data_IF_050300947587
#
_entry.id   IF_050300947587
#
_cell.length_a   1.000
_cell.length_b   1.000
_cell.length_c   1.000
_cell.angle_alpha   90.00
_cell.angle_beta   90.00
_cell.angle_gamma   90.00
#
_symmetry.space_group_name_H-M   'P 1'
#
loop_
_entity.id
_entity.type
_entity.pdbx_description
1 polymer ?
#
# COMPACT_ATOMS: atom_id res chain seq x y z
N UNK A 1 17.16 -15.52 0.96
CA UNK A 1 17.15 -14.19 1.82
C UNK A 1 15.24 -13.51 2.06
N UNK A 2 15.20 -13.39 3.10
CA UNK A 2 13.45 -13.25 3.09
C UNK A 2 13.00 -11.24 2.44
N UNK A 3 14.12 -10.81 2.83
CA UNK A 3 14.53 -9.60 1.67
C UNK A 3 15.40 -8.86 1.75
N UNK A 4 15.76 -7.29 1.24
CA UNK A 4 16.48 -6.65 0.68
C UNK A 4 15.84 -5.98 0.60
N UNK A 5 17.25 -4.33 1.36
CA UNK A 5 17.28 -2.86 1.44
C UNK A 5 18.24 -2.31 1.00
N UNK A 6 18.15 -1.73 -0.45
CA UNK A 6 19.13 -1.13 -0.63
C UNK A 6 18.81 0.33 -1.27
N UNK A 7 20.19 1.33 -0.89
CA UNK A 7 19.91 2.79 -1.36
C UNK A 7 21.26 3.06 -2.16
N UNK A 8 20.65 3.56 -3.73
CA UNK A 8 22.03 4.00 -4.61
C UNK A 8 21.20 5.61 -5.41
N UNK A 9 22.33 5.93 -5.40
CA UNK A 9 21.92 7.54 -5.69
C UNK A 9 20.55 8.30 -5.32
N UNK A 10 20.55 8.27 -3.87
CA UNK A 10 19.15 8.53 -2.93
C UNK A 10 17.38 7.78 -3.79
N UNK A 11 18.00 6.88 -4.65
CA UNK A 11 16.88 5.77 -4.57
C UNK A 11 16.57 4.50 -3.48
N UNK A 12 15.84 3.88 -2.93
CA UNK A 12 16.20 2.95 -2.56
C UNK A 12 14.72 1.86 -2.69
N UNK A 13 15.49 1.04 -3.06
CA UNK A 13 14.53 -0.20 -3.11
C UNK A 13 14.48 -1.15 -2.32
N UNK A 14 13.34 -1.55 -1.71
CA UNK A 14 12.74 -2.80 -1.11
C UNK A 14 12.45 -4.39 -1.11
N UNK A 15 12.79 -4.87 -1.01
CA UNK A 15 12.28 -6.55 -1.90
C UNK A 15 12.31 -7.20 -0.55
N UNK A 16 10.89 -8.05 -0.48
CA UNK A 16 10.27 -8.63 0.64
C UNK A 16 9.48 -9.55 0.35
N UNK A 17 9.89 -10.84 0.74
CA UNK A 17 8.69 -11.75 0.80
C UNK A 17 8.46 -12.80 1.74
N UNK A 18 7.34 -12.87 2.09
CA UNK A 18 6.63 -13.68 3.02
C UNK A 18 5.56 -14.76 2.80
N UNK A 19 5.74 -15.73 3.39
CA UNK A 19 5.13 -17.59 2.91
C UNK A 19 4.31 -18.18 4.35
N UNK A 20 3.63 -18.28 3.88
CA UNK A 20 2.74 -19.21 4.90
C UNK A 20 2.24 -20.55 4.41
N UNK A 21 2.01 -21.75 5.34
CA UNK A 21 0.93 -22.83 4.81
C UNK A 21 -0.09 -23.36 5.71
N UNK A 22 -0.97 -22.66 4.73
CA UNK A 22 -2.06 -23.13 5.41
C UNK A 22 -3.23 -24.22 5.50
N UNK A 23 -3.91 -25.09 5.85
CA UNK A 23 -4.55 -26.41 6.08
C UNK A 23 -5.29 -26.39 5.10
N UNK A 24 -6.35 -24.89 4.92
CA UNK A 24 -7.06 -25.10 4.02
C UNK A 24 -7.00 -24.16 2.87
N UNK A 25 -6.01 -22.91 2.55
CA UNK A 25 -5.98 -22.44 1.75
C UNK A 25 -4.24 -23.04 0.66
N UNK A 26 -3.78 -24.05 1.55
CA UNK A 26 -2.42 -24.00 0.89
C UNK A 26 -1.47 -23.44 1.05
N UNK A 27 -0.56 -23.02 -0.11
CA UNK A 27 0.74 -22.12 0.39
C UNK A 27 0.09 -21.07 -0.13
N UNK A 28 0.40 -19.75 0.76
CA UNK A 28 0.25 -18.66 0.17
C UNK A 28 1.99 -17.48 0.63
N UNK A 29 1.71 -16.82 -0.41
CA UNK A 29 3.14 -16.20 -0.97
C UNK A 29 3.05 -14.63 -1.37
N UNK A 30 3.68 -13.46 -0.40
CA UNK A 30 3.40 -12.33 -0.88
C UNK A 30 4.97 -11.68 -1.12
N UNK A 31 4.90 -11.16 -2.43
CA UNK A 31 6.28 -10.72 -2.84
C UNK A 31 5.63 -9.38 -2.55
N UNK A 32 7.02 -8.28 -2.20
CA UNK A 32 6.80 -6.78 -2.22
C UNK A 32 7.84 -5.99 -2.56
N UNK A 33 7.62 -5.35 -3.88
CA UNK A 33 8.51 -4.29 -4.21
C UNK A 33 8.37 -3.10 -3.94
N UNK A 34 9.34 -2.16 -3.15
CA UNK A 34 9.58 -0.82 -3.24
C UNK A 34 10.30 0.28 -3.98
N UNK A 35 10.50 0.57 -4.65
CA UNK A 35 11.49 1.90 -5.16
C UNK A 35 10.54 2.98 -5.18
N UNK A 36 11.67 3.83 -4.24
CA UNK A 36 11.42 5.27 -4.04
C UNK A 36 12.84 6.26 -3.98
N UNK A 37 12.32 7.10 -4.70
CA UNK A 37 13.09 8.37 -4.33
C UNK A 37 12.59 9.78 -4.15
N UNK A 38 12.48 10.01 -3.17
CA UNK A 38 12.23 11.72 -2.39
C UNK A 38 12.60 12.53 -3.27
N UNK A 39 13.88 12.47 -4.01
CA UNK A 39 14.29 14.16 -4.98
C UNK A 39 13.83 14.00 -5.77
N UNK A 40 13.32 12.87 -6.75
CA UNK A 40 12.26 12.70 -7.81
C UNK A 40 11.05 13.01 -7.58
N UNK A 41 10.72 12.24 -6.37
CA UNK A 41 9.10 12.08 -6.35
C UNK A 41 8.67 10.79 -6.59
N UNK A 42 9.45 9.93 -6.88
CA UNK A 42 8.92 8.50 -7.83
C UNK A 42 8.86 7.53 -6.76
N UNK A 43 7.62 6.96 -6.02
CA UNK A 43 7.41 5.98 -5.52
C UNK A 43 6.37 4.68 -5.97
N UNK A 44 7.11 4.09 -6.33
CA UNK A 44 6.48 2.91 -7.29
C UNK A 44 6.61 1.60 -6.61
N UNK A 45 5.35 1.02 -6.34
CA UNK A 45 4.92 -0.20 -5.83
C UNK A 45 4.13 -1.35 -6.44
N UNK A 46 4.65 -2.57 -5.82
CA UNK A 46 4.38 -3.73 -6.50
C UNK A 46 4.33 -5.20 -5.33
N UNK A 47 2.86 -5.29 -5.16
CA UNK A 47 2.62 -6.26 -4.76
C UNK A 47 2.15 -7.63 -5.52
N UNK A 48 3.04 -8.95 -5.08
CA UNK A 48 2.24 -10.23 -5.96
C UNK A 48 2.39 -10.90 -4.40
N UNK A 49 0.85 -11.31 -4.63
CA UNK A 49 0.08 -12.78 -3.70
C UNK A 49 -0.25 -13.79 -4.55
N UNK A 50 0.58 -14.56 -4.35
CA UNK A 50 0.20 -16.24 -4.98
C UNK A 50 -0.61 -17.44 -3.76
N UNK A 51 -1.11 -18.12 -4.58
CA UNK A 51 -2.19 -19.28 -3.72
C UNK A 51 -1.52 -20.15 -4.49
N UNK A 52 -1.09 -21.14 -4.13
CA UNK A 52 -0.23 -22.44 -4.54
C UNK A 52 -0.14 -22.20 -6.20
N UNK A 53 0.93 -21.30 -6.21
CA UNK A 53 1.41 -21.14 -7.55
C UNK A 53 0.04 -19.93 -8.46
N UNK A 54 -0.89 -20.30 -8.19
CA UNK A 54 -1.54 -19.13 -8.88
C UNK A 54 -1.91 -17.97 -8.30
N UNK A 55 -1.92 -16.76 -9.04
CA UNK A 55 -2.24 -15.75 -9.02
C UNK A 55 -3.65 -14.81 -8.42
N UNK A 56 -3.59 -14.77 -6.54
CA UNK A 56 -4.70 -14.35 -6.05
C UNK A 56 -5.08 -12.87 -6.43
N UNK A 57 -3.43 -11.73 -6.11
CA UNK A 57 -3.75 -10.33 -6.42
C UNK A 57 -2.74 -9.83 -6.67
N UNK A 58 -2.30 -9.00 -8.05
CA UNK A 58 -1.04 -7.97 -7.95
C UNK A 58 -1.31 -6.82 -7.93
N UNK A 59 -0.97 -5.98 -7.16
CA UNK A 59 -1.03 -4.58 -6.85
C UNK A 59 0.14 -3.61 -7.18
N UNK A 60 -0.04 -2.31 -8.54
CA UNK A 60 0.91 -2.03 -8.47
C UNK A 60 0.69 -0.69 -8.02
N UNK A 61 1.47 0.14 -7.93
CA UNK A 61 0.99 1.83 -7.30
C UNK A 61 2.17 1.85 -8.27
N UNK A 62 2.17 3.16 -8.71
CA UNK A 62 3.06 4.21 -9.82
C UNK A 62 2.94 5.48 -9.31
N UNK A 63 3.99 6.43 -9.39
CA UNK A 63 4.04 7.99 -9.46
C UNK A 63 4.06 8.06 -10.41
N UNK A 64 3.26 9.02 -11.18
CA UNK A 64 3.00 9.54 -12.34
C UNK A 64 3.43 11.22 -12.64
N UNK A 65 3.31 11.79 -11.28
CA UNK A 65 3.92 12.96 -11.15
C UNK A 65 3.94 13.53 -9.24
N UNK A 66 4.64 14.14 -8.82
CA UNK A 66 4.80 14.50 -7.28
C UNK A 66 3.17 14.32 -6.30
N UNK A 67 2.26 14.71 -7.58
CA UNK A 67 0.79 14.85 -7.47
C UNK A 67 -0.09 13.84 -7.46
N UNK A 68 0.25 12.76 -8.20
CA UNK A 68 -0.54 11.68 -9.05
C UNK A 68 -0.06 10.62 -8.89
N UNK A 69 -0.77 9.64 -8.53
CA UNK A 69 -0.01 7.96 -9.03
C UNK A 69 -1.46 7.02 -9.23
N UNK A 70 -0.86 6.01 -10.47
CA UNK A 70 -1.83 5.05 -10.74
C UNK A 70 -1.33 3.68 -10.02
N UNK A 71 -2.93 3.23 -9.99
CA UNK A 71 -2.99 2.01 -9.06
C UNK A 71 -3.41 1.18 -10.04
N UNK A 72 -2.98 0.14 -10.46
CA UNK A 72 -3.15 -1.57 -11.13
C UNK A 72 -3.53 -2.08 -10.24
N UNK A 73 -4.76 -2.90 -10.09
CA UNK A 73 -4.61 -4.53 -9.97
C UNK A 73 -5.22 -5.14 -10.76
N UNK A 74 -4.56 -6.66 -10.49
CA UNK A 74 -5.58 -8.12 -10.99
C UNK A 74 -5.57 -8.97 -10.06
N UNK A 75 -6.94 -9.42 -9.99
CA UNK A 75 -7.29 -10.35 -9.10
C UNK A 75 -7.77 -11.60 -9.66
N UNK A 76 -7.02 -12.79 -8.90
CA UNK A 76 -7.44 -14.02 -9.29
C UNK A 76 -9.25 -14.58 -9.08
N UNK A 77 -9.40 -15.87 -8.88
CA UNK A 77 -10.75 -16.44 -9.25
C UNK A 77 -11.29 -16.40 -7.72
N UNK A 78 -10.29 -16.14 -6.88
CA UNK A 78 -10.75 -15.90 -5.74
C UNK A 78 -11.15 -14.84 -4.73
N UNK A 79 -10.45 -13.75 -5.55
CA UNK A 79 -11.34 -12.44 -5.24
C UNK A 79 -13.01 -12.29 -6.11
N UNK A 80 -14.07 -12.38 -5.06
CA UNK A 80 -15.11 -12.18 -5.88
C UNK A 80 -15.49 -10.66 -5.95
N UNK A 81 -16.26 -10.32 -7.36
CA UNK A 81 -16.66 -9.20 -7.37
C UNK A 81 -15.61 -8.28 -8.14
N UNK A 82 -14.16 -8.66 -8.08
CA UNK A 82 -13.19 -7.40 -8.85
C UNK A 82 -12.33 -8.79 -9.85
N UNK A 83 -11.87 -8.54 -10.74
CA UNK A 83 -11.01 -8.95 -11.59
C UNK A 83 -9.68 -7.99 -11.96
N UNK A 84 -10.02 -6.49 -12.12
CA UNK A 84 -8.78 -5.71 -12.56
C UNK A 84 -9.53 -3.99 -12.00
N UNK A 85 -8.37 -3.27 -11.65
CA UNK A 85 -8.86 -1.86 -11.01
C UNK A 85 -7.78 -1.29 -12.10
N UNK A 86 -8.15 -0.01 -12.41
CA UNK A 86 -6.88 1.28 -12.99
C UNK A 86 -7.57 2.69 -12.83
N UNK A 87 -7.19 2.72 -11.27
CA UNK A 87 -7.46 4.19 -10.52
C UNK A 87 -6.50 4.92 -10.59
N UNK A 88 -6.56 6.36 -11.16
CA UNK A 88 -5.75 7.23 -11.01
C UNK A 88 -5.89 8.25 -9.70
N UNK A 89 -5.05 8.11 -9.15
CA UNK A 89 -4.81 9.12 -7.54
C UNK A 89 -4.29 10.89 -8.08
N UNK A 90 -5.00 11.64 -7.53
CA UNK A 90 -4.63 12.49 -7.60
C UNK A 90 -4.75 13.88 -6.42
N UNK A 91 -3.97 14.27 -5.74
CA UNK A 91 -3.56 15.44 -4.91
C UNK A 91 -3.90 16.30 -5.45
N UNK A 92 -4.54 16.94 -5.46
CA UNK A 92 -5.03 18.86 -5.47
C UNK A 92 -5.16 19.63 -4.40
N UNK A 93 -4.01 20.05 -4.09
CA UNK A 93 -4.12 21.11 -2.63
C UNK A 93 -4.48 20.05 -1.10
N UNK A 94 -4.02 19.36 -1.14
CA UNK A 94 -4.74 18.65 0.11
C UNK A 94 -5.36 17.66 -0.13
N UNK A 95 -6.37 17.29 -1.67
CA UNK A 95 -7.46 17.06 -1.52
C UNK A 95 -7.55 15.48 -2.72
N UNK A 96 -7.50 14.66 -1.74
CA UNK A 96 -6.98 13.25 -2.64
C UNK A 96 -8.06 12.97 -3.81
N UNK A 97 -8.32 12.46 -4.77
CA UNK A 97 -9.40 12.35 -5.56
C UNK A 97 -8.55 10.88 -6.45
N UNK A 98 -10.09 9.89 -6.60
CA UNK A 98 -9.61 9.00 -7.14
C UNK A 98 -10.67 9.03 -8.20
N UNK A 99 -10.18 8.45 -9.51
CA UNK A 99 -10.94 8.13 -10.93
C UNK A 99 -10.56 7.25 -11.58
N UNK A 100 -11.40 6.52 -12.30
CA UNK A 100 -10.85 5.10 -13.09
C UNK A 100 -11.64 4.25 -13.06
N UNK A 101 -11.31 2.85 -13.35
CA UNK A 101 -12.38 1.68 -13.79
C UNK A 101 -11.91 0.29 -12.97
N UNK A 102 -12.52 -0.05 -12.60
CA UNK A 102 -13.04 -1.79 -11.74
C UNK A 102 -14.12 -2.23 -12.81
N UNK A 103 -13.02 -3.54 -13.32
CA UNK A 103 -13.73 -4.44 -13.73
C UNK A 103 -13.99 -3.93 -15.24
N UNK A 104 -13.70 -3.00 -15.78
CA UNK A 104 -13.93 -1.91 -17.15
C UNK A 104 -15.04 -1.09 -16.92
N UNK A 105 -15.42 -0.84 -15.65
CA UNK A 105 -16.89 -0.15 -15.30
C UNK A 105 -16.17 1.12 -14.34
N UNK A 106 -16.22 2.00 -15.19
CA UNK A 106 -15.85 3.47 -14.69
C UNK A 106 -16.63 3.73 -13.40
N UNK A 107 -15.73 4.22 -12.33
CA UNK A 107 -16.13 4.30 -10.89
C UNK A 107 -16.61 6.05 -10.70
N UNK A 108 -17.83 6.20 -10.72
CA UNK A 108 -17.70 7.85 -9.97
C UNK A 108 -16.70 8.30 -9.34
N UNK A 109 -16.18 9.19 -9.07
CA UNK A 109 -15.61 9.88 -8.62
C UNK A 109 -14.99 10.20 -7.12
N UNK A 110 -13.88 9.20 -6.25
CA UNK A 110 -14.14 9.20 -4.97
C UNK A 110 -13.31 10.78 -4.76
N UNK A 111 -13.75 11.14 -3.46
CA UNK A 111 -12.99 11.95 -3.11
C UNK A 111 -12.43 11.62 -1.29
N UNK A 112 -11.64 11.87 -0.86
CA UNK A 112 -11.41 11.23 -0.05
C UNK A 112 -10.85 12.69 0.97
N UNK A 113 -11.92 13.16 1.80
CA UNK A 113 -12.57 14.16 2.25
C UNK A 113 -11.36 13.97 3.64
N UNK A 114 -10.78 15.32 4.27
CA UNK A 114 -9.47 15.14 4.99
C UNK A 114 -9.92 14.24 6.11
N UNK A 115 -9.48 12.91 6.70
CA UNK A 115 -9.32 12.08 7.36
C UNK A 115 -7.78 12.83 8.59
N UNK A 116 -7.71 13.93 8.89
CA UNK A 116 -7.09 14.01 10.01
C UNK A 116 -6.64 13.24 10.92
N UNK A 117 -6.25 11.87 10.52
CA UNK A 117 -5.64 10.84 10.94
C UNK A 117 -3.72 10.95 11.76
N UNK A 118 -4.12 11.79 12.29
CA UNK A 118 -2.62 11.65 12.88
C UNK A 118 -3.16 10.44 13.72
N UNK A 119 -2.05 9.21 13.64
CA UNK A 119 -2.42 8.07 15.02
C UNK A 119 -3.37 7.35 14.55
N UNK A 120 -3.35 6.05 14.27
CA UNK A 120 -4.45 4.62 14.20
C UNK A 120 -5.81 5.07 13.92
N UNK A 121 -6.40 6.05 13.38
CA UNK A 121 -7.99 5.79 13.12
C UNK A 121 -7.94 5.15 12.15
N UNK A 122 -9.25 4.48 12.88
CA UNK A 122 -9.98 3.24 11.43
C UNK A 122 -10.83 4.06 11.13
N UNK A 123 -10.52 4.40 9.65
CA UNK A 123 -11.25 4.60 8.45
C UNK A 123 -12.48 3.73 8.28
N UNK A 124 -13.21 2.97 9.88
CA UNK A 124 -14.18 2.10 9.49
C UNK A 124 -15.52 2.22 8.66
N UNK A 125 -15.22 3.23 7.73
CA UNK A 125 -16.70 3.41 6.44
C UNK A 125 -16.24 3.19 5.61
N UNK A 126 -16.70 1.52 5.56
CA UNK A 126 -16.53 1.08 4.27
C UNK A 126 -17.05 2.17 2.90
N UNK A 127 -16.29 3.05 2.63
CA UNK A 127 -17.01 3.09 1.14
C UNK A 127 -17.02 2.65 0.47
N UNK A 128 -18.75 2.54 0.11
CA UNK A 128 -18.89 1.85 -0.93
C UNK A 128 -18.91 2.60 -2.29
N UNK A 129 -17.99 1.64 -3.67
CA UNK A 129 -17.37 2.25 -4.77
C UNK A 129 -18.95 1.88 -5.51
N UNK A 130 -19.45 3.20 -5.99
CA UNK A 130 -20.17 3.33 -7.05
C UNK A 130 -20.08 3.55 -8.22
N UNK A 131 -20.38 2.64 -9.67
CA UNK A 131 -19.89 2.78 -10.35
C UNK A 131 -21.04 4.15 -11.66
N UNK A 132 -20.92 4.77 -12.36
CA UNK A 132 -20.91 5.28 -13.21
C UNK A 132 -22.29 5.17 -13.69
N UNK A 133 -23.03 3.46 -14.29
CA UNK A 133 -23.89 2.72 -14.30
C UNK A 133 -24.96 2.46 -13.43
N UNK A 134 -24.56 3.55 -11.91
CA UNK A 134 -25.81 3.40 -10.44
C UNK A 134 -25.33 1.98 -9.87
N UNK A 135 -24.42 1.11 -10.46
CA UNK A 135 -23.98 -0.04 -9.50
C UNK A 135 -23.05 0.13 -8.74
N UNK A 136 -23.05 -0.96 -7.47
CA UNK A 136 -21.85 -0.74 -6.13
C UNK A 136 -21.36 -2.32 -6.43
N UNK A 137 -19.84 -1.56 -6.32
CA UNK A 137 -18.59 -2.96 -5.98
C UNK A 137 -18.68 -3.43 -4.87
N UNK A 138 -19.21 -4.55 -4.83
CA UNK A 138 -18.96 -5.57 -3.63
C UNK A 138 -17.85 -6.86 -3.65
N UNK A 139 -17.08 -6.52 -3.51
CA UNK A 139 -15.85 -7.30 -3.67
C UNK A 139 -15.98 -8.85 -2.16
N UNK A 140 -16.04 -9.66 -2.40
CA UNK A 140 -15.80 -10.78 -1.27
C UNK A 140 -14.56 -11.70 -1.26
N UNK A 141 -14.30 -12.03 -0.30
CA UNK A 141 -12.83 -13.10 -0.43
C UNK A 141 -13.68 -13.77 1.15
N UNK A 142 -13.53 -15.02 0.66
CA UNK A 142 -13.60 -15.93 1.65
C UNK A 142 -13.03 -16.00 3.19
N UNK A 143 -13.81 -16.13 4.01
CA UNK A 143 -13.43 -16.16 5.61
C UNK A 143 -12.19 -16.59 6.17
N UNK A 144 -11.94 -18.50 5.44
CA UNK A 144 -10.67 -18.86 5.53
C UNK A 144 -9.50 -17.96 4.99
N UNK A 145 -9.71 -17.92 3.52
CA UNK A 145 -8.71 -16.89 2.71
C UNK A 145 -8.28 -15.48 3.34
N UNK A 146 -9.41 -15.05 4.33
CA UNK A 146 -9.28 -13.66 5.03
C UNK A 146 -8.41 -13.71 5.78
N UNK A 147 -8.62 -15.12 6.78
CA UNK A 147 -7.65 -15.14 7.89
C UNK A 147 -6.27 -15.92 7.50
N UNK A 148 -5.85 -15.98 6.49
CA UNK A 148 -4.67 -16.71 5.88
C UNK A 148 -4.21 -15.47 5.42
N UNK A 149 -4.51 -14.62 4.68
CA UNK A 149 -3.93 -12.86 4.11
C UNK A 149 -3.71 -12.64 5.62
N UNK A 150 -4.45 -12.21 6.32
CA UNK A 150 -4.22 -11.68 7.54
C UNK A 150 -3.04 -12.27 8.53
N UNK A 151 -2.76 -13.44 8.33
CA UNK A 151 -1.60 -13.98 8.76
C UNK A 151 -0.44 -14.00 8.24
N UNK A 152 -0.09 -14.46 6.86
CA UNK A 152 0.61 -14.10 5.53
C UNK A 152 1.06 -12.19 5.49
N UNK A 153 -0.02 -11.38 5.94
CA UNK A 153 0.69 -10.15 5.98
C UNK A 153 1.49 -9.73 6.97
N UNK A 154 0.94 -9.75 8.69
CA UNK A 154 1.59 -10.20 9.70
C UNK A 154 2.61 -10.58 9.54
N UNK A 155 3.26 -11.22 9.00
CA UNK A 155 4.52 -12.49 9.18
C UNK A 155 5.46 -11.21 8.14
N UNK A 156 5.02 -10.87 6.84
CA UNK A 156 5.69 -10.04 6.07
C UNK A 156 5.97 -8.44 6.66
N UNK A 157 5.19 -8.09 7.81
CA UNK A 157 5.27 -6.95 8.35
C UNK A 157 6.41 -7.23 9.19
N UNK A 158 6.70 -8.06 9.96
CA UNK A 158 7.43 -8.48 10.72
C UNK A 158 9.17 -9.00 9.76
N UNK A 159 9.15 -9.38 8.68
CA UNK A 159 10.20 -9.30 7.91
C UNK A 159 10.48 -7.99 7.33
N UNK A 160 9.64 -7.14 7.07
CA UNK A 160 9.70 -6.03 7.24
C UNK A 160 10.39 -4.96 8.37
N UNK A 161 10.31 -5.26 9.52
CA UNK A 161 10.23 -4.28 10.41
C UNK A 161 11.55 -4.67 10.90
N UNK A 162 12.25 -6.35 10.54
CA UNK A 162 13.52 -6.68 10.70
C UNK A 162 14.62 -5.99 9.48
N UNK A 163 14.30 -5.37 8.33
CA UNK A 163 14.63 -4.37 7.10
C UNK A 163 14.75 -3.28 8.03
N UNK A 164 14.35 -3.01 8.87
CA UNK A 164 14.24 -1.31 9.25
C UNK A 164 14.88 -1.37 10.37
N UNK A 165 16.16 -0.30 10.34
CA UNK A 165 17.47 -0.31 11.44
C UNK A 165 16.92 0.10 13.39
N UNK A 166 16.91 -0.24 13.99
CA UNK A 166 16.36 -0.10 15.50
C UNK A 166 17.21 0.71 16.08
N UNK A 167 16.74 2.22 15.79
CA UNK A 167 17.37 3.45 16.42
C UNK A 167 16.72 3.48 17.58
N UNK A 168 17.50 3.68 18.50
CA UNK A 168 17.20 4.11 19.55
C UNK A 168 16.76 5.90 19.36
N UNK A 169 15.22 6.27 20.82
CA UNK A 169 15.03 7.36 20.93
C UNK A 169 16.11 8.47 20.94
N UNK A 170 17.43 8.38 21.70
CA UNK A 170 18.45 9.22 21.63
C UNK A 170 19.11 9.65 20.25
N UNK A 171 19.08 8.92 19.36
CA UNK A 171 19.91 9.13 17.98
C UNK A 171 18.93 9.74 17.63
N UNK A 172 17.35 9.71 17.52
CA UNK A 172 16.59 11.16 16.66
C UNK A 172 16.25 12.60 16.56
N UNK A 173 16.97 12.35 18.03
CA UNK A 173 17.07 13.94 18.52
C UNK A 173 17.79 14.86 17.98
N UNK A 174 19.18 14.62 17.84
CA UNK A 174 20.55 15.01 17.13
C UNK A 174 20.68 15.60 16.36
N UNK A 175 20.14 15.39 15.19
CA UNK A 175 20.75 15.68 13.43
C UNK A 175 19.52 16.61 13.01
N UNK A 176 19.28 17.33 12.62
CA UNK A 176 18.74 18.82 12.16
C UNK A 176 17.50 18.37 11.86
N UNK A 177 16.81 19.65 12.89
CA UNK A 177 15.30 19.56 13.10
C UNK A 177 13.74 19.54 11.99
N UNK A 178 14.78 20.16 11.40
CA UNK A 178 13.47 21.27 10.33
C UNK A 178 13.40 20.69 9.55
N UNK A 179 14.39 19.75 8.27
CA UNK A 179 13.86 19.07 6.79
C UNK A 179 13.70 17.80 7.09
N UNK A 180 13.78 17.27 8.31
CA UNK A 180 13.50 16.10 8.81
C UNK A 180 12.20 15.67 9.23
N UNK A 181 11.74 16.83 10.03
CA UNK A 181 10.28 16.95 10.35
C UNK A 181 9.30 17.09 9.32
N UNK A 182 9.54 18.04 8.44
CA UNK A 182 9.07 18.21 7.08
C UNK A 182 8.90 16.74 6.24
N UNK A 183 10.20 16.16 5.95
CA UNK A 183 10.20 14.88 5.28
C UNK A 183 9.79 13.97 6.10
N UNK A 184 9.62 13.28 7.11
CA UNK A 184 8.65 12.65 7.91
C UNK A 184 6.85 12.79 7.73
N UNK A 185 6.88 14.46 8.09
CA UNK A 185 4.98 14.42 7.58
C UNK A 185 5.03 14.09 6.21
N UNK A 186 5.86 14.47 5.66
CA UNK A 186 5.42 13.85 3.74
C UNK A 186 5.50 12.57 3.72
N UNK A 187 5.96 11.69 4.30
CA UNK A 187 6.04 10.16 4.07
C UNK A 187 4.72 9.79 4.94
N UNK A 188 4.45 10.68 6.19
CA UNK A 188 3.09 9.75 6.94
C UNK A 188 2.16 10.63 5.76
N UNK A 189 2.02 11.38 5.42
CA UNK A 189 1.00 11.83 4.24
C UNK A 189 1.03 11.25 3.07
N UNK A 190 2.15 10.83 2.45
CA UNK A 190 1.79 9.46 1.42
C UNK A 190 1.82 8.34 2.41
N UNK A 191 1.73 7.74 3.06
CA UNK A 191 1.03 6.26 4.04
C UNK A 191 -0.11 6.59 3.85
N UNK A 192 -0.62 7.83 5.17
CA UNK A 192 -2.54 7.97 4.94
C UNK A 192 -3.12 8.35 3.84
N UNK A 193 -2.17 8.90 2.54
CA UNK A 193 -2.73 9.09 0.65
C UNK A 193 -3.09 7.20 0.33
N UNK A 194 -1.99 6.49 0.71
CA UNK A 194 -1.96 5.03 1.07
C UNK A 194 -2.67 4.50 1.15
N UNK A 195 -3.07 4.67 2.51
CA UNK A 195 -4.14 4.17 3.27
C UNK A 195 -5.77 3.81 2.76
N UNK A 196 -6.15 5.81 2.64
CA UNK A 196 -7.01 5.98 1.91
C UNK A 196 -7.73 5.59 0.51
N UNK A 197 -6.17 5.67 -0.39
CA UNK A 197 -6.31 4.66 -1.55
C UNK A 197 -6.47 3.14 -1.47
N UNK A 198 -6.58 2.60 -0.34
CA UNK A 198 -6.51 1.32 0.04
C UNK A 198 -8.02 1.03 0.11
N UNK A 199 -8.62 2.22 1.16
CA UNK A 199 -9.93 1.65 1.37
C UNK A 199 -10.80 0.95 0.41
N UNK A 200 -10.53 0.82 -0.60
CA UNK A 200 -11.54 0.17 -1.66
C UNK A 200 -11.29 -1.53 -1.55
N UNK A 201 -9.78 -1.46 -1.60
CA UNK A 201 -9.25 -2.87 -1.08
C UNK A 201 -8.30 -3.43 -0.09
N UNK A 202 -8.99 -2.52 1.18
CA UNK A 202 -7.86 -2.44 2.56
C UNK A 202 -7.51 -3.72 2.69
N UNK A 203 -8.55 -5.07 2.66
CA UNK A 203 -7.68 -6.18 3.37
C UNK A 203 -6.00 -6.54 2.55
N UNK A 204 -5.85 -6.27 1.28
CA UNK A 204 -5.06 -6.66 0.67
C UNK A 204 -3.67 -5.39 0.38
N UNK A 205 -4.28 -4.32 0.83
CA UNK A 205 -3.49 -2.75 0.49
C UNK A 205 -3.13 -2.30 1.74
N UNK A 206 -3.52 -2.59 3.01
CA UNK A 206 -3.29 -1.45 3.99
C UNK A 206 -1.84 -1.78 4.90
N UNK A 207 -1.21 -3.32 5.06
CA UNK A 207 -0.06 -3.99 5.15
C UNK A 207 0.98 -3.14 4.74
N UNK A 208 0.98 -2.94 3.73
CA UNK A 208 1.79 -2.38 2.15
C UNK A 208 2.11 -0.66 2.54
N UNK A 209 0.86 -0.08 2.97
CA UNK A 209 0.70 1.19 2.79
C UNK A 209 1.54 1.97 4.48
N UNK A 210 1.51 1.15 5.33
CA UNK A 210 2.48 0.80 6.31
C UNK A 210 3.93 0.58 6.14
N UNK A 211 4.31 0.00 5.12
CA UNK A 211 5.36 -0.50 4.99
C UNK A 211 5.77 1.01 4.09
N UNK A 212 5.61 1.16 2.85
CA UNK A 212 6.02 2.26 1.93
C UNK A 212 6.12 3.21 2.85
N UNK A 213 5.31 3.61 4.00
CA UNK A 213 5.58 4.57 4.84
C UNK A 213 6.56 4.59 6.10
N UNK A 214 6.77 3.09 6.35
CA UNK A 214 7.93 2.76 7.11
C UNK A 214 9.47 2.88 6.22
N UNK A 215 9.60 2.63 5.07
CA UNK A 215 10.92 3.13 4.02
C UNK A 215 10.80 4.48 3.90
N UNK A 216 10.00 4.95 3.67
CA UNK A 216 10.38 6.97 3.64
C UNK A 216 10.56 7.43 5.05
N UNK A 217 10.10 6.88 5.73
CA UNK A 217 10.27 7.38 7.10
C UNK A 217 12.07 7.06 7.68
N UNK A 218 12.41 6.10 7.02
CA UNK A 218 13.66 5.30 7.02
C UNK A 218 14.68 6.28 6.08
N UNK A 219 14.40 6.69 4.70
CA UNK A 219 14.88 7.50 3.74
C UNK A 219 15.17 8.64 4.64
N UNK A 220 13.69 9.37 5.67
CA UNK A 220 14.39 10.56 6.06
C UNK A 220 15.24 10.58 6.70
N UNK A 221 15.99 9.85 7.43
CA UNK A 221 16.49 9.66 8.47
C UNK A 221 18.15 9.16 8.30
N UNK A 222 18.19 8.49 7.37
CA UNK A 222 19.65 8.39 6.52
C UNK A 222 20.53 9.62 6.02
#
# INVERSE_FOLDING_TARGET
MPGLLRTVNGTTTLFATASIKSKQEGILSANVDVVANPRSGVMDFFLNITQNACNLATIKIQSLTRTSSRLTASFGKQVKGACSANIIFRDQKGKLTARGFINKKAIVPIKFGGCGCQDGCSCGGSQKVRFKDGTTLNVRIGKSLNLALKRLFTKLARELKKLTPRRSRAAVAAAAANDREACRANCVRIGNACRAACGIFAPLCAPICATAQGVCIIQCGF
#
